data_IF_450959958850
#
_entry.id   IF_450959958850
#
_cell.length_a   1.000
_cell.length_b   1.000
_cell.length_c   1.000
_cell.angle_alpha   90.00
_cell.angle_beta   90.00
_cell.angle_gamma   90.00
#
_symmetry.space_group_name_H-M   'P 1'
#
loop_
_entity.id
_entity.type
_entity.pdbx_description
1 polymer ?
#
# COMPACT_ATOMS: atom_id res chain seq x y z
N UNK A 1 1.46 2.92 10.60
CA UNK A 1 2.40 3.86 10.34
C UNK A 1 3.01 3.21 8.96
N UNK A 2 3.25 2.39 8.65
CA UNK A 2 3.42 2.26 7.51
C UNK A 2 2.99 1.89 5.95
N UNK A 3 1.53 1.73 6.02
CA UNK A 3 0.73 1.43 5.01
C UNK A 3 0.29 3.13 4.71
N UNK A 4 0.63 4.10 5.39
CA UNK A 4 0.32 5.46 4.95
C UNK A 4 1.82 5.99 4.22
N UNK A 5 2.67 5.57 4.63
CA UNK A 5 4.01 6.06 4.20
C UNK A 5 3.80 5.38 2.36
N UNK A 6 3.78 3.89 2.43
CA UNK A 6 3.89 3.34 1.32
C UNK A 6 2.89 4.14 0.38
N UNK A 7 1.53 4.48 0.48
CA UNK A 7 0.94 5.50 0.00
C UNK A 7 0.89 6.55 -0.43
N UNK A 8 1.55 7.67 0.24
CA UNK A 8 2.09 8.83 0.46
C UNK A 8 3.59 8.23 -0.80
N UNK A 9 4.12 7.49 -0.91
CA UNK A 9 5.20 7.30 -1.55
C UNK A 9 4.43 6.93 -3.42
N UNK A 10 3.65 6.02 -3.20
CA UNK A 10 2.72 5.97 -4.64
C UNK A 10 2.27 7.23 -4.93
N UNK A 11 1.66 7.70 -4.41
CA UNK A 11 0.85 9.44 -4.54
C UNK A 11 2.31 10.36 -5.53
N UNK A 12 3.31 10.41 -4.64
CA UNK A 12 4.79 10.88 -5.14
C UNK A 12 5.02 10.69 -6.43
N UNK A 13 5.22 9.22 -6.29
CA UNK A 13 5.40 8.83 -7.98
C UNK A 13 4.45 8.93 -9.18
N UNK A 14 3.11 9.74 -8.48
CA UNK A 14 1.67 9.87 -9.66
C UNK A 14 1.04 8.47 -9.94
N UNK A 15 1.44 7.65 -9.10
CA UNK A 15 0.27 6.08 -8.64
C UNK A 15 -0.70 6.66 -8.16
N UNK A 16 -1.65 7.23 -8.87
CA UNK A 16 -3.04 7.31 -8.17
C UNK A 16 -4.12 6.28 -8.03
N UNK A 17 -4.95 6.29 -6.98
CA UNK A 17 -6.35 5.26 -6.72
C UNK A 17 -6.21 3.48 -6.86
N UNK A 18 -4.48 3.51 -6.30
CA UNK A 18 -4.30 2.10 -6.28
C UNK A 18 -4.38 1.56 -4.78
N UNK A 19 -5.04 0.27 -4.47
CA UNK A 19 -4.89 -0.26 -3.01
C UNK A 19 -3.77 -0.64 -2.46
N UNK A 20 -3.69 0.00 -1.25
CA UNK A 20 -2.51 -0.80 -0.38
C UNK A 20 -3.34 -0.88 0.64
N UNK A 21 -2.39 -2.63 0.79
CA UNK A 21 -2.85 -3.58 2.01
C UNK A 21 -1.87 -3.41 2.88
N UNK A 22 -2.35 -3.05 4.06
CA UNK A 22 -0.92 -3.56 5.80
C UNK A 22 -2.06 -4.61 6.58
N UNK A 23 -1.36 -5.25 7.04
CA UNK A 23 -1.01 -6.61 8.25
C UNK A 23 -0.92 -5.67 9.20
N UNK A 24 -1.43 -6.05 10.61
CA UNK A 24 -1.33 -5.89 11.57
C UNK A 24 -1.76 -6.61 12.39
N UNK A 25 -0.59 -7.12 12.79
CA UNK A 25 -0.32 -8.67 13.30
C UNK A 25 0.16 -8.88 15.01
N UNK A 26 -0.45 -9.36 15.70
CA UNK A 26 -0.16 -10.00 17.12
C UNK A 26 -0.30 -11.37 17.22
N UNK A 27 0.72 -11.86 17.68
CA UNK A 27 0.70 -13.71 17.44
C UNK A 27 0.15 -14.30 16.60
N UNK A 28 -0.81 -15.01 16.93
CA UNK A 28 -1.69 -15.51 15.30
C UNK A 28 -3.01 -14.50 14.74
N UNK A 29 -3.49 -14.15 15.59
CA UNK A 29 -4.17 -13.02 15.18
C UNK A 29 -3.49 -12.10 14.03
N UNK A 30 -4.16 -11.55 12.60
CA UNK A 30 -3.49 -10.57 11.92
C UNK A 30 -5.02 -9.67 11.34
N UNK A 31 -4.79 -8.42 11.06
CA UNK A 31 -6.26 -7.95 10.40
C UNK A 31 -5.66 -7.14 9.00
N UNK A 32 -6.05 -7.51 8.60
CA UNK A 32 -6.35 -6.63 7.10
C UNK A 32 -6.50 -4.98 7.04
N UNK A 33 -5.98 -3.99 6.89
CA UNK A 33 -6.27 -2.67 6.76
C UNK A 33 -6.30 -2.65 5.03
N UNK A 34 -7.07 -1.82 4.64
CA UNK A 34 -6.89 -0.92 3.18
C UNK A 34 -6.54 0.05 3.01
N UNK A 35 -5.72 1.07 2.34
CA UNK A 35 -5.82 2.46 2.15
C UNK A 35 -5.96 2.31 1.05
N UNK A 36 -6.57 3.53 0.56
CA UNK A 36 -7.16 3.98 -0.67
C UNK A 36 -7.33 5.68 -0.67
N UNK A 37 -6.38 6.31 -1.70
CA UNK A 37 -5.98 7.99 -1.88
C UNK A 37 -6.46 8.02 -3.16
N UNK A 38 -8.01 9.27 -3.37
CA UNK A 38 -8.48 9.26 -4.45
C UNK A 38 -8.01 10.37 -4.87
N UNK A 39 -6.88 11.12 -4.06
CA UNK A 39 -6.13 12.44 -4.74
C UNK A 39 -5.02 12.55 -3.59
N UNK A 40 -4.33 12.75 -4.21
CA UNK A 40 -2.48 13.29 -3.33
C UNK A 40 -2.77 13.85 -2.09
N UNK A 41 -4.06 14.49 -1.77
CA UNK A 41 -3.77 15.26 -0.79
C UNK A 41 -4.58 14.63 0.44
N UNK A 42 -5.37 13.58 0.14
CA UNK A 42 -6.45 12.65 1.06
C UNK A 42 -6.02 11.09 1.02
N UNK A 43 -5.17 10.63 2.41
CA UNK A 43 -5.11 9.11 2.59
C UNK A 43 -6.76 8.76 3.11
N UNK A 44 -7.62 8.16 2.75
CA UNK A 44 -8.43 6.94 2.60
C UNK A 44 -8.47 6.61 3.52
N UNK A 45 -8.10 5.84 4.76
CA UNK A 45 -8.15 4.40 5.13
C UNK A 45 -9.58 3.68 5.56
N UNK A 46 -9.90 3.04 5.05
CA UNK A 46 -10.80 1.50 5.28
C UNK A 46 -11.00 0.98 5.81
N UNK A 47 -10.78 1.20 7.52
CA UNK A 47 -11.01 0.79 8.47
C UNK A 47 -12.36 -0.22 8.60
N UNK A 48 -13.08 0.41 8.61
CA UNK A 48 -14.77 -0.07 8.95
C UNK A 48 -15.16 -1.10 8.67
N UNK A 49 -14.39 -2.18 7.72
CA UNK A 49 -14.36 -3.66 7.58
C UNK A 49 -13.24 -4.52 7.62
N UNK A 50 -11.97 -3.83 8.58
CA UNK A 50 -10.84 -4.42 8.50
C UNK A 50 -11.30 -6.20 8.65
N UNK A 51 -10.04 -7.01 7.80
CA UNK A 51 -10.54 -8.39 7.86
C UNK A 51 -9.55 -9.29 8.94
N UNK A 52 -9.96 -9.81 10.13
CA UNK A 52 -9.22 -10.70 10.91
C UNK A 52 -8.70 -12.06 10.37
N UNK A 53 -7.82 -12.94 11.00
CA UNK A 53 -7.56 -14.01 10.64
C UNK A 53 -6.68 -14.42 11.90
N UNK A 54 -7.20 -15.57 12.11
CA UNK A 54 -6.60 -16.63 13.13
C UNK A 54 -5.53 -17.44 12.36
N UNK A 55 -4.43 -17.42 11.97
CA UNK A 55 -3.93 -18.19 11.44
C UNK A 55 -3.53 -19.52 12.61
N UNK A 56 -3.93 -19.55 13.87
CA UNK A 56 -3.66 -20.45 14.03
C UNK A 56 -4.62 -21.94 13.96
N UNK A 57 -5.52 -21.46 13.43
CA UNK A 57 -6.60 -21.94 12.96
C UNK A 57 -6.57 -23.03 11.42
N UNK A 58 -7.02 -24.14 11.02
CA UNK A 58 -6.70 -23.90 9.88
C UNK A 58 -7.81 -23.39 8.53
N UNK A 59 -8.97 -22.69 9.31
CA UNK A 59 -9.76 -21.72 8.07
C UNK A 59 -9.29 -20.66 8.27
N UNK A 60 -8.53 -19.80 9.59
CA UNK A 60 -8.05 -18.85 9.56
C UNK A 60 -6.67 -18.73 8.34
N UNK A 61 -5.80 -19.73 8.61
CA UNK A 61 -4.57 -19.45 7.59
C UNK A 61 -5.16 -20.33 6.15
N UNK A 62 -6.42 -21.07 5.86
CA UNK A 62 -6.62 -20.76 4.73
C UNK A 62 -7.15 -19.49 4.06
N UNK A 63 -7.85 -18.96 4.75
CA UNK A 63 -8.82 -17.75 4.10
C UNK A 63 -7.45 -16.81 4.04
N UNK A 64 -6.82 -16.66 4.91
CA UNK A 64 -5.06 -15.60 4.87
C UNK A 64 -4.57 -16.34 3.70
N UNK A 65 -4.38 -17.43 3.24
CA UNK A 65 -3.29 -17.66 2.21
C UNK A 65 -4.10 -17.78 0.91
N UNK A 66 -5.45 -17.70 0.82
CA UNK A 66 -6.01 -17.32 -0.05
C UNK A 66 -6.66 -15.67 -0.54
N UNK A 67 -5.97 -14.70 0.44
CA UNK A 67 -6.02 -13.20 0.33
C UNK A 67 -4.78 -13.04 -0.33
N UNK A 68 -3.36 -13.92 0.06
CA UNK A 68 -2.00 -13.69 -0.53
C UNK A 68 -2.13 -14.28 -1.97
N UNK A 69 -2.42 -15.45 -1.99
CA UNK A 69 -2.76 -15.46 -3.64
C UNK A 69 -3.61 -14.07 -4.77
N UNK A 70 -4.30 -13.76 -3.96
CA UNK A 70 -5.34 -12.38 -4.88
C UNK A 70 -4.48 -11.50 -4.57
N UNK A 71 -3.24 -11.24 -3.80
CA UNK A 71 -2.62 -10.26 -4.01
C UNK A 71 -1.41 -10.77 -4.85
N UNK A 72 -1.38 -11.47 -5.15
CA UNK A 72 -0.23 -12.17 -5.87
C UNK A 72 -0.90 -12.63 -7.53
N UNK A 73 -2.25 -12.80 -7.99
CA UNK A 73 -2.41 -12.46 -8.91
C UNK A 73 -3.32 -11.48 -9.22
N UNK A 74 -4.18 -10.51 -8.74
CA UNK A 74 -4.65 -9.44 -9.24
C UNK A 74 -4.10 -8.39 -9.30
N UNK A 75 -3.17 -8.18 -8.41
CA UNK A 75 -2.57 -7.01 -7.94
C UNK A 75 -0.99 -6.53 -8.00
N UNK A 76 -0.31 -7.44 -8.04
CA UNK A 76 1.17 -8.08 -8.30
C UNK A 76 1.56 -7.18 -9.49
N UNK A 77 0.99 -7.91 -10.70
CA UNK A 77 0.99 -7.77 -12.12
C UNK A 77 1.45 -6.05 -12.68
N UNK A 78 -0.19 -5.85 -12.04
CA UNK A 78 -0.42 -4.09 -11.93
C UNK A 78 0.32 -2.96 -11.14
N UNK A 79 0.47 -3.47 -10.06
CA UNK A 79 0.97 -2.74 -9.48
C UNK A 79 3.07 -2.60 -10.14
N UNK A 80 3.85 -3.53 -10.65
CA UNK A 80 4.92 -3.87 -10.87
C UNK A 80 5.00 -2.60 -12.54
N UNK A 81 3.78 -3.07 -13.32
CA UNK A 81 3.55 -2.11 -14.11
C UNK A 81 3.51 -0.80 -14.19
N UNK A 82 2.68 -0.54 -13.01
CA UNK A 82 2.78 1.41 -12.91
C UNK A 82 4.40 1.91 -12.49
N UNK A 83 4.98 1.05 -11.32
CA UNK A 83 6.21 1.41 -11.17
C UNK A 83 7.05 1.51 -11.96
N UNK A 84 6.84 0.57 -13.10
CA UNK A 84 8.12 0.39 -14.24
C UNK A 84 7.55 1.21 -14.71
N UNK A 85 6.37 1.99 -15.20
CA UNK A 85 6.27 2.80 -15.89
C UNK A 85 7.17 4.38 -15.09
N UNK A 86 6.59 4.65 -14.12
CA UNK A 86 7.09 6.27 -12.91
C UNK A 86 8.66 5.74 -12.89
N UNK A 87 9.39 4.68 -13.07
CA UNK A 87 10.33 4.50 -12.53
C UNK A 87 11.89 5.25 -13.34
N UNK A 88 11.76 5.89 -14.93
CA UNK A 88 12.35 6.89 -15.35
C UNK A 88 12.14 8.14 -14.51
N UNK A 89 11.03 9.00 -14.66
CA UNK A 89 10.89 9.90 -14.14
C UNK A 89 11.30 10.11 -12.66
N UNK A 90 11.13 8.61 -11.98
CA UNK A 90 11.48 8.78 -10.68
C UNK A 90 13.12 9.43 -10.25
N UNK A 91 13.68 8.32 -11.08
CA UNK A 91 15.26 8.14 -11.07
C UNK A 91 15.70 9.62 -11.84
N UNK A 92 15.41 9.84 -12.84
CA UNK A 92 15.71 11.43 -12.76
C UNK A 92 15.17 12.75 -12.06
N UNK A 93 14.08 12.34 -11.32
CA UNK A 93 13.82 14.00 -9.97
C UNK A 93 15.05 13.63 -9.13
N UNK A 94 15.39 11.94 -8.60
CA UNK A 94 15.83 11.81 -7.35
C UNK A 94 17.74 12.14 -7.83
N UNK A 95 18.12 11.53 -8.62
CA UNK A 95 19.69 12.28 -9.64
C UNK A 95 19.25 13.92 -9.15
N UNK A 96 18.01 14.64 -9.42
CA UNK A 96 18.30 15.99 -9.46
C UNK A 96 17.86 16.74 -8.22
N UNK A 97 17.70 15.94 -7.30
CA UNK A 97 17.62 16.53 -5.78
C UNK A 97 15.90 17.06 -5.57
N UNK A 98 15.50 16.40 -6.61
CA UNK A 98 13.71 17.54 -6.42
C UNK A 98 13.37 17.45 -5.39
N UNK A 99 12.94 19.12 -5.54
CA UNK A 99 12.26 19.42 -4.06
C UNK A 99 10.77 18.57 -3.66
N UNK A 100 10.15 18.22 -4.60
CA UNK A 100 8.92 17.27 -4.75
C UNK A 100 8.91 15.87 -3.98
N UNK A 101 10.50 15.40 -4.00
CA UNK A 101 10.73 13.86 -3.56
C UNK A 101 10.98 14.54 -1.44
N UNK A 102 11.42 15.22 -1.21
CA UNK A 102 11.74 15.86 -0.32
C UNK A 102 10.43 15.49 0.74
N UNK A 103 10.74 14.80 1.88
CA UNK A 103 10.10 14.64 3.44
C UNK A 103 9.08 16.10 3.75
N UNK A 104 7.73 16.17 3.43
CA UNK A 104 8.02 17.37 4.21
C UNK A 104 6.73 17.22 5.34
N UNK A 105 6.58 17.81 6.59
CA UNK A 105 5.45 18.22 7.01
C UNK A 105 3.99 17.75 6.66
N UNK A 106 3.61 18.50 5.17
CA UNK A 106 2.47 18.60 4.80
C UNK A 106 2.11 16.79 4.37
N UNK A 107 3.31 16.06 4.58
CA UNK A 107 3.01 14.76 3.79
C UNK A 107 2.87 13.58 5.59
N UNK A 108 3.04 14.18 6.34
CA UNK A 108 3.30 13.72 7.54
C UNK A 108 1.90 13.80 8.75
N UNK A 109 0.70 14.47 7.54
CA UNK A 109 -0.57 14.74 8.68
C UNK A 109 -1.59 13.63 7.65
#
# INVERSE_FOLDING_TARGET
>A
MYSVATAKFFSALGIEDFPVFALVAEGSLGVLTCLRWPSAQYVKMLEANARSFDIATPIGAFHFATFLCLLATEYADEVGRKLEEVKGDFIRKYKNSDPSLRWNMKQQI
#
